data_IF_795930398067
#
_entry.id   IF_795930398067
#
_cell.length_a   1.000
_cell.length_b   1.000
_cell.length_c   1.000
_cell.angle_alpha   90.00
_cell.angle_beta   90.00
_cell.angle_gamma   90.00
#
_symmetry.space_group_name_H-M   'P 1'
#
loop_
_entity.id
_entity.type
_entity.pdbx_description
1 polymer ?
#
# COMPACT_ATOMS: atom_id res chain seq x y z
N UNK A 1 0.34 -5.25 0.67
CA UNK A 1 -0.30 -4.31 1.76
C UNK A 1 0.76 -2.55 1.69
N UNK A 2 0.29 -1.00 1.81
CA UNK A 2 1.34 -0.22 2.27
C UNK A 2 0.45 0.79 3.31
N UNK A 3 0.73 1.45 4.00
CA UNK A 3 0.92 2.59 4.71
C UNK A 3 0.60 3.88 3.97
N UNK A 4 1.66 3.98 2.83
CA UNK A 4 1.31 5.14 2.00
C UNK A 4 0.79 4.78 0.16
N UNK A 5 1.15 3.88 0.11
CA UNK A 5 0.07 3.19 -1.12
C UNK A 5 -1.36 3.48 -1.26
N UNK A 6 -1.88 4.25 -2.74
CA UNK A 6 -3.46 4.23 -2.81
C UNK A 6 -3.88 3.20 -2.95
N UNK A 7 -5.15 3.22 -2.72
CA UNK A 7 -5.85 1.90 -3.16
C UNK A 7 -5.97 2.05 -4.96
N UNK A 8 -5.32 0.73 -5.93
CA UNK A 8 -5.76 1.21 -7.12
C UNK A 8 -7.19 1.10 -7.67
N UNK A 9 -7.82 0.32 -7.12
CA UNK A 9 -9.43 -0.43 -7.06
C UNK A 9 -10.36 0.95 -7.39
N UNK A 10 -9.52 2.49 -6.69
CA UNK A 10 -10.47 3.24 -6.52
C UNK A 10 -10.17 4.29 -7.37
N UNK A 11 -9.07 4.21 -8.32
CA UNK A 11 -8.77 4.80 -9.79
C UNK A 11 -10.04 4.76 -10.76
N UNK A 12 -10.88 5.70 -11.05
CA UNK A 12 -11.97 6.02 -12.22
C UNK A 12 -11.82 5.93 -13.45
N UNK A 13 -12.50 4.80 -14.11
CA UNK A 13 -12.26 4.60 -15.57
C UNK A 13 -12.23 5.88 -16.63
N UNK A 14 -13.35 6.93 -16.07
CA UNK A 14 -13.94 7.98 -16.80
C UNK A 14 -12.97 9.05 -16.77
N UNK A 15 -12.47 9.32 -15.90
CA UNK A 15 -11.23 10.00 -15.36
C UNK A 15 -9.70 9.55 -15.96
N UNK A 16 -9.82 8.67 -16.52
CA UNK A 16 -8.62 8.19 -17.00
C UNK A 16 -9.10 8.87 -18.68
N UNK A 17 -10.32 8.10 -19.42
CA UNK A 17 -10.74 8.97 -20.70
C UNK A 17 -10.52 10.52 -20.37
N UNK A 18 -10.73 10.99 -19.33
CA UNK A 18 -10.84 12.47 -19.66
C UNK A 18 -9.13 12.96 -19.61
N UNK A 19 -8.57 12.21 -18.87
CA UNK A 19 -6.80 12.15 -18.93
C UNK A 19 -6.38 11.52 -20.26
N UNK A 20 -7.28 10.84 -21.54
CA UNK A 20 -6.46 10.50 -22.16
C UNK A 20 -5.81 9.48 -22.32
N UNK A 21 -5.79 8.38 -21.21
CA UNK A 21 -5.07 7.49 -20.85
C UNK A 21 -5.76 6.21 -21.09
N UNK A 22 -7.06 6.76 -21.37
CA UNK A 22 -8.41 5.77 -22.21
C UNK A 22 -8.78 6.16 -23.42
N UNK A 23 -9.87 5.45 -24.22
CA UNK A 23 -10.01 6.13 -25.18
C UNK A 23 -12.03 5.47 -24.87
N UNK A 24 -13.03 5.88 -25.31
CA UNK A 24 -14.08 6.24 -25.17
C UNK A 24 -14.83 4.85 -25.46
N UNK A 25 -14.21 3.98 -26.60
CA UNK A 25 -14.25 3.14 -26.71
C UNK A 25 -14.54 1.88 -26.14
N UNK A 26 -12.55 1.89 -24.87
CA UNK A 26 -12.05 0.87 -24.13
C UNK A 26 -13.33 0.83 -22.75
N UNK A 27 -14.15 1.79 -22.47
CA UNK A 27 -15.03 1.65 -21.68
C UNK A 27 -16.60 1.14 -21.83
N UNK A 28 -16.75 1.38 -23.65
CA UNK A 28 -17.46 0.74 -24.06
C UNK A 28 -17.80 -0.83 -24.48
N UNK A 29 -16.81 -1.28 -24.22
CA UNK A 29 -16.21 -3.11 -24.72
C UNK A 29 -16.25 -3.76 -22.86
N UNK A 30 -16.86 -2.42 -21.74
CA UNK A 30 -17.09 -3.55 -20.59
C UNK A 30 -18.51 -4.08 -20.84
N UNK A 31 -18.12 -5.34 -20.19
CA UNK A 31 -19.30 -6.01 -19.92
C UNK A 31 -20.10 -5.78 -18.63
N UNK A 32 -20.91 -4.77 -18.71
CA UNK A 32 -21.64 -4.35 -17.75
C UNK A 32 -22.46 -5.54 -16.56
N UNK A 33 -22.95 -6.33 -17.51
CA UNK A 33 -23.66 -7.33 -17.07
C UNK A 33 -22.94 -8.63 -15.64
N UNK A 34 -21.62 -8.23 -15.71
CA UNK A 34 -20.59 -8.65 -14.67
C UNK A 34 -20.60 -8.12 -12.94
N UNK A 35 -21.73 -6.80 -13.09
CA UNK A 35 -21.06 -6.11 -12.44
C UNK A 35 -23.11 -5.67 -11.92
N UNK A 36 -23.01 -5.05 -10.58
CA UNK A 36 -24.44 -4.42 -9.19
C UNK A 36 -24.20 -3.30 -8.84
N UNK A 37 -25.37 -2.91 -9.28
CA UNK A 37 -25.28 -1.34 -8.27
C UNK A 37 -25.34 -1.56 -6.18
N UNK A 38 -25.74 -2.88 -5.81
CA UNK A 38 -25.90 -3.06 -4.50
C UNK A 38 -24.29 -2.82 -4.23
N UNK A 39 -23.71 -3.47 -4.70
CA UNK A 39 -22.64 -4.57 -3.98
C UNK A 39 -21.55 -4.38 -4.89
N UNK A 40 -19.96 -4.37 -4.28
CA UNK A 40 -19.15 -4.89 -4.90
C UNK A 40 -18.59 -6.54 -5.50
N UNK A 41 -18.56 -6.36 -6.75
CA UNK A 41 -17.96 -7.86 -7.34
C UNK A 41 -16.92 -7.83 -7.41
N UNK A 42 -16.11 -8.22 -6.21
CA UNK A 42 -14.80 -7.81 -6.05
C UNK A 42 -13.77 -8.46 -7.20
N UNK A 43 -13.78 -9.76 -7.66
CA UNK A 43 -12.98 -10.63 -8.60
C UNK A 43 -13.25 -9.89 -9.63
N UNK A 44 -14.41 -9.56 -10.42
CA UNK A 44 -14.83 -9.00 -11.77
C UNK A 44 -14.15 -7.40 -11.63
N UNK A 45 -14.48 -6.61 -10.32
CA UNK A 45 -14.05 -5.20 -10.27
C UNK A 45 -12.01 -5.54 -10.42
N UNK A 46 -11.62 -6.36 -10.24
CA UNK A 46 -10.31 -6.09 -9.93
C UNK A 46 -9.66 -6.66 -11.19
N UNK A 47 -10.08 -7.50 -12.00
CA UNK A 47 -9.82 -8.46 -13.44
C UNK A 47 -10.09 -7.19 -14.23
N UNK A 48 -10.94 -6.46 -13.82
CA UNK A 48 -11.64 -5.20 -14.97
C UNK A 48 -10.70 -3.84 -14.99
N UNK A 49 -9.91 -3.84 -13.43
CA UNK A 49 -9.23 -2.73 -13.17
C UNK A 49 -8.03 -3.15 -13.65
N UNK A 50 -7.32 -4.18 -13.62
CA UNK A 50 -6.32 -4.62 -13.87
C UNK A 50 -6.09 -4.38 -15.60
N UNK A 51 -6.79 -5.22 -16.34
CA UNK A 51 -6.69 -4.92 -17.75
C UNK A 51 -6.87 -3.24 -18.10
N UNK A 52 -7.75 -2.63 -17.45
CA UNK A 52 -7.91 -1.30 -18.19
C UNK A 52 -6.58 -0.32 -17.73
N UNK A 53 -5.80 -0.67 -16.27
CA UNK A 53 -4.64 0.10 -15.75
C UNK A 53 -3.49 -0.06 -16.81
N UNK A 54 -3.42 -1.28 -17.53
CA UNK A 54 -2.96 -1.81 -18.22
C UNK A 54 -2.69 -1.15 -19.37
N UNK A 55 -4.08 -1.15 -19.94
CA UNK A 55 -3.94 -0.48 -21.33
C UNK A 55 -3.89 1.17 -21.20
N UNK A 56 -3.91 1.69 -20.09
CA UNK A 56 -3.74 2.93 -19.77
C UNK A 56 -2.56 3.23 -19.42
N UNK A 57 -1.69 2.64 -18.45
CA UNK A 57 -0.20 2.61 -19.16
C UNK A 57 0.54 2.85 -20.39
N UNK A 58 -0.04 2.00 -21.28
CA UNK A 58 0.56 1.47 -22.25
C UNK A 58 0.47 3.11 -23.35
N UNK A 59 -0.62 3.32 -23.08
CA UNK A 59 -1.48 4.64 -23.82
C UNK A 59 -0.84 5.84 -23.17
N UNK A 60 -0.67 6.02 -21.86
CA UNK A 60 -0.09 7.04 -21.66
C UNK A 60 1.30 6.85 -22.26
N UNK A 61 2.65 5.74 -22.33
CA UNK A 61 3.89 5.97 -22.52
C UNK A 61 4.06 6.09 -23.76
N UNK A 62 2.84 5.68 -25.00
CA UNK A 62 2.91 5.65 -26.29
C UNK A 62 2.75 7.37 -26.51
N UNK A 63 1.37 8.22 -26.16
CA UNK A 63 0.82 9.10 -26.80
C UNK A 63 1.47 10.48 -25.34
N UNK A 64 1.35 10.28 -24.45
CA UNK A 64 2.43 11.80 -23.93
C UNK A 64 3.77 11.52 -23.91
N UNK A 65 4.13 12.74 -24.47
CA UNK A 65 5.71 12.91 -24.49
C UNK A 65 6.45 13.09 -23.29
N UNK A 66 5.68 13.31 -22.42
CA UNK A 66 6.00 13.91 -21.15
C UNK A 66 5.93 12.79 -20.11
N UNK A 67 5.53 11.43 -20.04
CA UNK A 67 4.90 10.55 -19.44
C UNK A 67 6.57 10.22 -18.80
N UNK A 68 7.71 9.96 -19.10
CA UNK A 68 8.63 9.72 -18.33
C UNK A 68 9.08 10.68 -17.54
N UNK A 69 9.36 12.05 -17.64
CA UNK A 69 9.76 13.27 -16.57
C UNK A 69 8.02 13.42 -15.77
N UNK A 70 7.47 13.01 -15.79
CA UNK A 70 6.05 12.90 -14.81
C UNK A 70 5.98 11.80 -14.01
N UNK A 71 6.13 10.97 -14.70
CA UNK A 71 6.69 9.67 -13.12
C UNK A 71 8.20 9.73 -12.52
N UNK A 72 8.97 10.12 -13.43
CA UNK A 72 10.08 10.63 -12.64
C UNK A 72 9.64 11.88 -11.29
N UNK A 73 9.40 12.63 -12.07
CA UNK A 73 9.05 13.83 -11.30
C UNK A 73 8.62 13.44 -9.45
N UNK A 74 7.21 12.34 -9.79
CA UNK A 74 6.37 11.61 -9.03
C UNK A 74 7.25 10.56 -8.32
N UNK A 75 8.06 10.03 -8.46
CA UNK A 75 8.71 9.31 -7.75
C UNK A 75 9.96 9.74 -7.09
N UNK A 76 10.50 10.70 -7.55
CA UNK A 76 11.55 12.15 -7.07
C UNK A 76 10.66 12.50 -5.61
N UNK A 77 9.71 13.14 -5.91
CA UNK A 77 8.73 13.42 -4.73
C UNK A 77 8.29 12.37 -3.96
N UNK A 78 7.79 11.44 -4.06
CA UNK A 78 7.51 9.89 -3.25
C UNK A 78 8.34 9.25 -2.96
N UNK A 79 9.41 9.33 -3.18
CA UNK A 79 11.05 8.37 -3.16
C UNK A 79 10.88 7.68 -1.64
N UNK A 80 10.50 8.50 -0.59
CA UNK A 80 10.21 7.80 1.01
C UNK A 80 9.76 6.63 1.15
N UNK A 81 8.69 6.49 -0.35
CA UNK A 81 7.78 5.06 0.32
C UNK A 81 8.22 4.20 -0.96
N UNK A 82 8.16 4.98 -2.03
CA UNK A 82 7.25 4.81 -3.37
C UNK A 82 8.19 3.51 -4.24
N UNK A 83 9.68 3.47 -4.15
CA UNK A 83 10.67 2.39 -4.73
C UNK A 83 10.55 1.26 -4.14
N UNK A 84 10.51 1.11 -2.06
CA UNK A 84 10.28 -0.04 -2.07
C UNK A 84 9.07 -0.69 -2.03
N UNK A 85 8.00 0.18 -2.68
CA UNK A 85 6.28 -0.11 -2.70
C UNK A 85 6.35 -0.64 -4.12
N UNK A 86 7.10 -0.25 -5.49
CA UNK A 86 7.16 -0.71 -6.42
C UNK A 86 7.81 -2.10 -5.90
N UNK A 87 9.33 -2.10 -6.32
CA UNK A 87 9.93 -3.31 -5.89
C UNK A 87 8.71 -4.52 -5.23
N UNK A 88 8.44 -4.11 -3.55
CA UNK A 88 7.07 -5.01 -3.27
C UNK A 88 6.48 -5.68 -3.81
N UNK A 89 5.76 -5.12 -4.47
CA UNK A 89 4.98 -5.07 -5.75
C UNK A 89 5.02 -5.90 -7.27
N UNK A 90 6.33 -5.77 -7.39
CA UNK A 90 6.98 -6.46 -8.13
C UNK A 90 7.13 -7.60 -8.26
N UNK A 91 8.43 -8.17 -7.10
CA UNK A 91 8.45 -9.09 -6.67
C UNK A 91 7.59 -10.46 -6.14
N UNK A 92 6.40 -9.69 -5.57
CA UNK A 92 5.26 -10.39 -5.27
C UNK A 92 4.53 -10.67 -6.24
N UNK A 93 4.26 -10.18 -7.49
CA UNK A 93 3.88 -10.73 -8.62
C UNK A 93 4.85 -12.42 -9.25
N UNK A 94 5.88 -12.42 -8.70
CA UNK A 94 6.75 -13.27 -9.23
C UNK A 94 6.49 -14.21 -8.09
N UNK A 95 5.74 -14.40 -7.16
CA UNK A 95 5.74 -15.34 -5.97
C UNK A 95 4.65 -14.82 -5.34
N UNK A 96 3.60 -15.55 -6.46
CA UNK A 96 2.50 -15.20 -6.34
C UNK A 96 1.40 -16.12 -5.19
N UNK A 97 2.15 -16.95 -4.37
CA UNK A 97 1.93 -17.91 -2.60
C UNK A 97 2.86 -17.43 -2.11
N UNK A 98 2.32 -17.23 -0.79
CA UNK A 98 2.81 -16.76 0.72
C UNK A 98 2.97 -15.41 1.07
N UNK A 99 4.01 -14.76 1.59
CA UNK A 99 4.28 -13.76 2.63
C UNK A 99 5.52 -13.66 1.59
N UNK A 100 6.14 -12.00 1.88
CA UNK A 100 7.56 -11.90 1.38
C UNK A 100 8.28 -12.44 2.39
N UNK A 101 8.28 -13.46 3.59
CA UNK A 101 8.99 -13.93 4.45
C UNK A 101 9.47 -15.13 3.61
N UNK A 102 8.76 -15.68 2.57
CA UNK A 102 8.69 -17.02 2.02
C UNK A 102 9.83 -17.00 0.64
N UNK A 103 10.46 -15.11 0.68
CA UNK A 103 10.82 -15.09 -0.53
C UNK A 103 12.46 -15.35 -0.33
N UNK A 104 13.16 -15.75 -1.60
CA UNK A 104 14.68 -16.34 -1.26
C UNK A 104 15.33 -15.19 -0.60
N UNK A 105 16.31 -15.45 0.45
CA UNK A 105 16.68 -14.91 1.28
C UNK A 105 17.19 -13.60 1.13
N UNK A 106 17.71 -13.65 0.10
CA UNK A 106 18.39 -12.51 -0.95
C UNK A 106 17.33 -11.30 -0.85
N UNK A 107 16.02 -11.21 -0.96
CA UNK A 107 15.31 -10.28 -1.29
C UNK A 107 14.33 -10.18 0.20
N UNK A 108 14.13 -11.23 0.74
CA UNK A 108 13.12 -11.44 2.11
C UNK A 108 14.17 -10.58 3.19
N UNK A 109 15.56 -10.32 3.06
CA UNK A 109 16.34 -9.43 3.56
C UNK A 109 16.55 -8.38 3.11
N UNK A 110 15.87 -7.95 1.84
CA UNK A 110 16.26 -6.85 1.44
C UNK A 110 17.17 -6.34 0.91
N UNK A 111 18.09 -7.11 0.54
CA UNK A 111 19.33 -7.02 -0.08
C UNK A 111 19.46 -6.20 -1.21
N UNK A 112 20.39 -4.78 -0.97
CA UNK A 112 20.31 -3.87 -2.49
C UNK A 112 21.04 -4.65 -3.47
N UNK A 113 22.18 -5.12 -3.62
CA UNK A 113 21.95 -6.20 -4.90
C UNK A 113 21.20 -6.71 -5.32
N UNK A 114 20.58 -7.60 -4.75
CA UNK A 114 19.23 -8.13 -5.40
C UNK A 114 17.95 -7.03 -5.93
N UNK A 115 18.11 -5.95 -5.32
CA UNK A 115 16.79 -5.20 -5.51
C UNK A 115 17.44 -4.36 -6.79
N UNK A 116 18.61 -3.90 -6.67
CA UNK A 116 18.80 -3.15 -7.67
C UNK A 116 18.95 -4.32 -9.27
N UNK A 117 19.45 -5.91 -9.12
CA UNK A 117 18.89 -6.90 -10.13
C UNK A 117 17.23 -6.98 -10.86
N UNK A 118 16.17 -6.60 -9.66
CA UNK A 118 15.20 -6.51 -9.80
C UNK A 118 14.77 -5.02 -10.67
N UNK A 119 15.74 -3.89 -10.23
CA UNK A 119 15.21 -2.78 -10.77
C UNK A 119 15.58 -2.77 -12.56
N UNK A 120 17.04 -3.18 -12.58
CA UNK A 120 17.31 -3.76 -13.71
C UNK A 120 16.49 -4.59 -14.81
N UNK A 121 15.93 -5.95 -14.23
CA UNK A 121 15.29 -6.41 -14.95
C UNK A 121 13.76 -6.09 -15.27
N UNK A 122 13.23 -5.08 -14.44
CA UNK A 122 11.70 -5.69 -14.03
C UNK A 122 11.43 -3.82 -14.11
N UNK A 123 11.92 -3.06 -14.94
CA UNK A 123 12.08 -1.45 -15.09
C UNK A 123 10.57 -0.90 -15.56
N UNK A 124 9.92 -1.69 -16.66
CA UNK A 124 8.68 -1.20 -17.45
C UNK A 124 7.81 -1.66 -15.94
N UNK A 125 7.85 -2.87 -15.44
CA UNK A 125 6.72 -3.10 -14.54
C UNK A 125 6.74 -2.04 -13.22
N UNK A 126 7.81 -1.87 -12.77
CA UNK A 126 8.06 -0.87 -11.68
C UNK A 126 7.74 0.29 -11.98
N UNK A 127 7.73 0.64 -13.57
CA UNK A 127 7.22 2.12 -13.70
C UNK A 127 5.63 1.88 -14.18
N UNK A 128 5.44 0.66 -14.53
CA UNK A 128 3.54 0.54 -14.65
C UNK A 128 3.04 1.10 -12.48
N UNK A 129 3.67 0.17 -11.82
CA UNK A 129 3.11 0.85 -10.23
C UNK A 129 3.52 2.01 -9.92
N UNK A 130 4.45 2.87 -10.04
CA UNK A 130 4.63 4.52 -10.46
C UNK A 130 3.51 4.58 -10.92
N UNK A 131 2.97 4.80 -12.22
CA UNK A 131 1.74 5.50 -12.88
C UNK A 131 1.04 4.77 -12.45
N UNK A 132 0.07 3.47 -11.86
CA UNK A 132 -0.44 3.53 -11.14
C UNK A 132 -0.94 4.45 -9.69
N UNK A 133 0.07 4.87 -9.17
CA UNK A 133 0.46 5.47 -7.66
C UNK A 133 -0.22 6.53 -8.52
N UNK A 134 0.68 7.37 -9.21
CA UNK A 134 0.85 8.60 -9.95
C UNK A 134 -0.91 9.25 -10.55
N UNK A 135 -1.56 7.99 -11.18
CA UNK A 135 -3.09 8.37 -10.87
C UNK A 135 -3.70 8.47 -9.86
N UNK A 136 -3.56 7.19 -9.15
CA UNK A 136 -4.46 7.32 -7.97
C UNK A 136 -4.38 8.80 -7.37
N UNK A 137 -3.26 8.95 -6.56
CA UNK A 137 -2.81 10.87 -6.24
C UNK A 137 -3.48 11.79 -7.00
N UNK A 138 -3.30 11.78 -8.56
CA UNK A 138 -4.08 13.23 -9.09
C UNK A 138 -5.42 12.94 -9.27
N UNK A 139 -5.81 11.70 -9.02
CA UNK A 139 -7.71 11.79 -9.19
C UNK A 139 -7.67 12.06 -7.28
N UNK A 140 -7.28 11.80 -6.47
CA UNK A 140 -7.36 11.92 -5.14
C UNK A 140 -7.08 12.85 -4.83
N UNK A 141 -6.26 13.77 -5.04
CA UNK A 141 -6.05 15.19 -4.65
C UNK A 141 -6.98 16.48 -5.60
N UNK A 142 -7.74 15.74 -7.00
CA UNK A 142 -8.72 16.75 -7.47
C UNK A 142 -10.04 16.33 -6.63
N UNK A 143 -10.50 15.54 -5.88
CA UNK A 143 -11.27 15.02 -5.29
C UNK A 143 -11.35 15.97 -3.78
N UNK A 144 -10.30 15.99 -3.53
CA UNK A 144 -9.97 16.37 -2.32
C UNK A 144 -9.75 18.46 -2.74
N UNK A 145 -9.50 18.39 -3.42
CA UNK A 145 -10.10 19.83 -3.77
C UNK A 145 -11.15 20.12 -3.86
N UNK A 146 -11.63 19.63 -4.40
CA UNK A 146 -13.43 19.57 -5.03
C UNK A 146 -13.75 19.89 -3.68
N UNK A 147 -14.02 18.88 -3.07
CA UNK A 147 -14.63 19.02 -1.29
C UNK A 147 -14.34 20.31 -0.43
N UNK A 148 -12.66 20.68 -0.46
CA UNK A 148 -12.39 21.76 0.28
C UNK A 148 -12.76 22.98 -0.33
N UNK A 149 -12.81 23.05 -1.44
CA UNK A 149 -13.38 24.88 -2.32
C UNK A 149 -14.82 24.32 -2.03
N UNK A 150 -15.20 23.32 -1.21
CA UNK A 150 -16.62 23.33 -0.89
C UNK A 150 -17.31 23.58 0.52
N UNK A 151 -15.68 23.44 1.64
CA UNK A 151 -15.75 23.27 2.62
C UNK A 151 -16.02 22.57 3.78
N UNK A 152 -16.11 21.16 2.62
CA UNK A 152 -16.00 20.10 3.57
C UNK A 152 -14.88 19.30 3.55
N UNK A 153 -14.65 18.87 4.63
CA UNK A 153 -13.08 18.04 5.06
C UNK A 153 -13.48 16.55 4.81
N UNK A 154 -12.48 16.10 4.78
CA UNK A 154 -12.27 14.45 4.17
C UNK A 154 -11.75 14.41 5.64
N UNK A 155 -12.45 13.75 6.71
CA UNK A 155 -11.71 13.08 7.71
C UNK A 155 -11.07 10.90 7.14
N UNK A 156 -9.85 10.77 6.79
CA UNK A 156 -9.40 9.35 7.19
C UNK A 156 -9.53 8.47 7.72
N UNK A 157 -8.78 7.62 7.78
CA UNK A 157 -8.95 6.27 9.09
C UNK A 157 -7.73 5.56 8.69
N UNK A 158 -6.97 5.38 9.73
CA UNK A 158 -5.69 4.90 10.04
C UNK A 158 -5.40 3.54 10.98
N UNK A 159 -5.32 2.29 10.77
CA UNK A 159 -5.24 0.97 11.80
C UNK A 159 -3.91 1.30 12.61
N UNK A 160 -3.87 1.52 13.78
CA UNK A 160 -2.37 1.56 14.78
C UNK A 160 -1.25 0.49 14.06
N UNK A 161 -1.51 -0.91 13.83
CA UNK A 161 -0.78 -1.62 13.00
C UNK A 161 -1.27 -1.72 10.97
N UNK A 162 0.58 -2.58 11.49
CA UNK A 162 0.53 -2.50 9.99
C UNK A 162 0.04 -4.35 8.99
N UNK A 163 -0.18 -4.55 8.47
CA UNK A 163 -0.25 -6.10 7.80
C UNK A 163 0.95 -6.41 7.83
N UNK A 164 1.28 -7.72 8.11
CA UNK A 164 2.22 -8.88 8.08
C UNK A 164 2.77 -8.74 7.13
N UNK A 165 2.17 -9.12 5.72
CA UNK A 165 2.29 -9.15 4.87
C UNK A 165 2.41 -7.56 3.87
N UNK A 166 3.23 -7.05 3.90
CA UNK A 166 3.39 -5.73 3.52
C UNK A 166 4.55 -4.68 3.33
N UNK A 167 4.86 -3.84 2.15
CA UNK A 167 6.28 -2.93 1.90
C UNK A 167 6.96 -2.62 3.22
N UNK A 168 5.69 -1.63 4.25
CA UNK A 168 6.32 -0.92 5.35
C UNK A 168 6.85 -1.86 6.39
N UNK A 169 6.46 -3.46 6.61
CA UNK A 169 7.42 -4.32 7.24
C UNK A 169 8.26 -5.34 6.81
N UNK A 170 8.29 -4.90 5.49
CA UNK A 170 9.49 -6.10 4.30
C UNK A 170 10.57 -5.10 4.38
N UNK A 171 10.75 -3.67 3.96
CA UNK A 171 11.58 -2.62 3.98
C UNK A 171 12.16 -2.30 5.71
N UNK A 172 11.19 -2.39 6.44
CA UNK A 172 12.12 -2.09 8.10
C UNK A 172 11.39 -2.89 9.01
N UNK A 173 12.07 -4.04 8.40
CA UNK A 173 11.65 -5.39 9.04
C UNK A 173 12.13 -5.56 11.10
N UNK A 174 12.80 -4.42 11.64
CA UNK A 174 13.93 -3.91 12.21
C UNK A 174 13.07 -2.81 13.43
N UNK A 175 11.85 -2.38 12.53
CA UNK A 175 10.61 -1.53 13.38
C UNK A 175 9.53 -2.96 14.24
N UNK A 176 9.76 -3.88 14.09
CA UNK A 176 8.36 -5.04 14.32
C UNK A 176 9.28 -5.96 15.39
N UNK A 177 8.73 -6.85 16.18
CA UNK A 177 8.84 -8.06 16.58
C UNK A 177 8.98 -9.19 16.12
N UNK A 178 9.94 -9.45 14.97
CA UNK A 178 10.15 -10.39 14.18
C UNK A 178 11.17 -11.52 14.37
N UNK A 179 11.40 -13.12 14.27
CA UNK A 179 12.36 -13.54 14.25
C UNK A 179 13.70 -13.32 13.45
N UNK A 180 15.08 -12.96 13.90
CA UNK A 180 16.23 -12.28 13.27
C UNK A 180 16.63 -13.07 12.51
N UNK A 181 16.23 -14.89 12.41
CA UNK A 181 16.58 -15.94 11.46
C UNK A 181 15.40 -15.44 10.49
N UNK A 182 14.26 -16.61 10.93
CA UNK A 182 13.18 -16.69 9.55
C UNK A 182 12.32 -15.46 9.22
N UNK A 183 12.54 -13.99 9.52
CA UNK A 183 11.57 -13.15 9.61
C UNK A 183 10.12 -13.39 9.95
N UNK A 184 9.64 -14.10 10.56
CA UNK A 184 8.41 -14.81 11.11
C UNK A 184 7.93 -13.83 11.97
N UNK A 185 7.10 -13.43 12.72
CA UNK A 185 6.27 -13.07 13.66
C UNK A 185 6.54 -13.96 14.58
N UNK A 186 7.44 -13.28 16.24
CA UNK A 186 6.98 -13.76 17.10
C UNK A 186 5.83 -13.58 18.27
N UNK A 187 5.49 -12.75 17.94
CA UNK A 187 4.26 -12.24 18.60
C UNK A 187 3.09 -11.35 17.91
N UNK A 188 1.99 -11.53 18.02
CA UNK A 188 0.80 -11.14 17.25
C UNK A 188 0.19 -9.98 17.88
N UNK A 189 -0.17 -8.81 17.34
CA UNK A 189 -1.40 -7.60 18.07
C UNK A 189 -2.93 -8.54 18.57
N UNK A 190 -3.20 -7.79 19.35
CA UNK A 190 -4.54 -8.49 20.00
C UNK A 190 -5.41 -7.82 20.83
N UNK A 191 -6.33 -8.26 20.96
CA UNK A 191 -6.80 -7.72 22.80
C UNK A 191 -7.09 -9.29 23.66
N UNK A 192 -7.21 -8.53 24.92
CA UNK A 192 -7.48 -9.90 25.57
C UNK A 192 -9.03 -10.29 25.77
N UNK A 193 -9.13 -11.37 26.10
CA UNK A 193 -10.14 -11.76 26.85
C UNK A 193 -10.73 -10.61 27.66
N UNK A 194 -12.07 -10.34 27.38
CA UNK A 194 -12.97 -9.55 28.12
C UNK A 194 -14.34 -9.42 28.25
N UNK A 195 -15.07 -9.33 29.14
CA UNK A 195 -16.55 -9.45 29.27
C UNK A 195 -17.40 -11.03 28.80
N UNK A 196 -16.17 -11.98 28.85
CA UNK A 196 -16.86 -13.39 28.19
C UNK A 196 -16.84 -13.96 26.38
N UNK A 197 -16.25 -12.81 26.23
CA UNK A 197 -15.90 -12.99 24.52
C UNK A 197 -14.00 -13.06 24.83
N UNK A 198 -13.87 -14.16 23.92
CA UNK A 198 -12.49 -14.92 23.28
C UNK A 198 -11.41 -13.26 23.13
N UNK A 199 -10.04 -14.34 23.59
CA UNK A 199 -9.04 -13.29 22.98
C UNK A 199 -8.94 -13.39 21.63
N UNK A 200 -9.01 -11.99 20.91
CA UNK A 200 -8.66 -11.19 19.40
C UNK A 200 -7.49 -11.67 19.20
N UNK A 201 -7.01 -12.46 18.07
CA UNK A 201 -5.70 -12.61 17.22
C UNK A 201 -6.04 -11.62 16.01
N UNK A 202 -5.18 -10.78 15.72
CA UNK A 202 -5.51 -9.74 14.63
C UNK A 202 -4.10 -9.99 13.64
N UNK A 203 -3.47 -10.63 13.66
CA UNK A 203 -2.34 -11.44 12.94
C UNK A 203 -1.58 -10.06 12.90
N UNK A 204 -1.16 -9.59 13.14
CA UNK A 204 -0.57 -8.16 12.54
C UNK A 204 0.71 -7.99 13.62
N UNK A 205 1.82 -7.23 13.38
CA UNK A 205 3.05 -7.45 13.66
C UNK A 205 3.30 -6.33 14.83
N UNK A 206 3.75 -6.54 15.37
CA UNK A 206 3.51 -5.38 17.02
C UNK A 206 5.13 -4.45 16.44
N UNK A 207 5.24 -3.37 16.91
CA UNK A 207 6.52 -2.38 16.69
C UNK A 207 7.30 -2.65 17.92
N UNK A 208 8.49 -2.76 17.66
CA UNK A 208 9.71 -2.68 18.25
C UNK A 208 10.44 -1.68 19.05
N UNK A 209 9.33 -0.62 20.17
CA UNK A 209 9.36 0.25 20.35
C UNK A 209 10.32 0.15 21.60
N UNK A 210 10.74 -1.11 22.09
CA UNK A 210 11.70 -1.12 23.29
C UNK A 210 13.11 -1.35 22.56
N UNK A 211 13.68 -1.37 22.02
CA UNK A 211 14.88 -1.35 21.03
C UNK A 211 15.59 0.30 21.06
N UNK A 212 16.09 0.85 21.78
CA UNK A 212 16.85 2.42 21.79
C UNK A 212 17.25 2.81 20.49
N UNK A 213 18.10 1.68 19.78
CA UNK A 213 18.46 2.17 18.54
C UNK A 213 17.31 2.12 17.28
N UNK A 214 16.11 1.61 17.34
CA UNK A 214 14.83 1.19 16.48
C UNK A 214 13.74 2.69 16.77
N UNK A 215 13.64 2.94 18.36
CA UNK A 215 12.80 4.08 18.40
C UNK A 215 12.70 5.27 17.90
N UNK A 216 14.06 6.01 17.81
CA UNK A 216 14.02 7.59 17.46
C UNK A 216 13.69 6.93 15.44
N UNK A 217 14.31 6.06 14.70
CA UNK A 217 14.11 5.90 13.26
C UNK A 217 12.45 5.66 13.29
N UNK A 218 11.91 4.99 14.23
CA UNK A 218 10.26 4.29 14.08
C UNK A 218 9.38 5.38 14.55
N UNK A 219 9.96 6.20 15.30
CA UNK A 219 9.27 7.63 15.69
C UNK A 219 9.06 8.50 14.09
N UNK A 220 10.57 8.46 13.58
CA UNK A 220 10.32 9.74 12.46
C UNK A 220 9.56 8.52 11.28
N UNK A 221 9.51 7.09 11.08
CA UNK A 221 8.76 6.50 9.87
C UNK A 221 7.45 7.21 10.34
N UNK A 222 6.35 7.34 11.86
CA UNK A 222 5.69 7.29 12.62
C UNK A 222 5.36 8.42 11.90
N UNK A 223 6.21 9.50 12.16
CA UNK A 223 5.89 10.99 11.60
C UNK A 223 5.31 11.17 10.40
N UNK A 224 6.35 10.65 9.45
CA UNK A 224 5.93 10.46 7.88
C UNK A 224 4.98 9.79 7.71
N UNK A 225 4.46 9.05 8.38
CA UNK A 225 3.05 8.10 7.87
C UNK A 225 2.07 9.11 8.01
N UNK A 226 1.86 10.05 9.29
CA UNK A 226 0.96 10.92 9.94
C UNK A 226 1.16 12.08 8.79
N UNK A 227 2.36 12.23 8.37
CA UNK A 227 2.61 13.56 7.31
C UNK A 227 1.81 13.31 5.90
N UNK A 228 1.84 12.07 5.30
CA UNK A 228 1.65 11.13 4.30
C UNK A 228 0.44 11.38 4.62
N UNK A 229 -0.57 10.71 5.54
CA UNK A 229 -1.86 10.67 5.91
C UNK A 229 -2.67 12.34 6.08
N UNK A 230 -2.04 13.02 6.45
CA UNK A 230 -2.66 14.36 6.37
C UNK A 230 -2.75 15.37 5.25
N UNK A 231 -1.64 14.85 4.43
CA UNK A 231 -1.34 15.53 3.12
C UNK A 231 -2.49 15.12 2.31
N UNK A 232 -3.46 13.63 2.58
CA UNK A 232 -4.16 13.20 1.54
C UNK A 232 -5.70 13.76 2.29
N UNK A 233 -5.86 13.26 3.86
CA UNK A 233 -6.81 13.80 4.32
C UNK A 233 -6.75 14.92 5.04
N UNK A 234 -7.93 15.52 5.57
CA UNK A 234 -7.99 16.99 6.49
C UNK A 234 -7.96 16.70 8.31
N UNK A 235 -8.22 15.44 8.03
CA UNK A 235 -8.64 15.02 9.61
C UNK A 235 -8.34 13.15 9.81
N UNK A 236 -7.05 13.42 10.80
CA UNK A 236 -6.81 11.60 10.74
C UNK A 236 -7.17 11.20 12.05
N UNK A 237 -8.33 10.05 11.45
CA UNK A 237 -8.71 9.43 13.01
C UNK A 237 -7.39 8.07 13.04
N UNK A 238 -7.11 7.58 14.02
CA UNK A 238 -6.10 6.70 14.58
C UNK A 238 -6.83 5.26 15.20
N UNK A 239 -7.37 4.80 14.15
CA UNK A 239 -7.98 3.34 15.20
C UNK A 239 -7.21 2.24 16.13
N UNK A 240 -7.73 1.70 17.03
CA UNK A 240 -7.04 1.49 18.33
C UNK A 240 -6.16 2.29 19.17
N UNK A 241 -6.46 3.67 19.16
CA UNK A 241 -5.45 4.70 19.72
C UNK A 241 -4.86 4.49 21.14
N UNK A 242 -5.39 3.40 21.87
CA UNK A 242 -4.99 2.97 23.45
C UNK A 242 -3.58 2.21 23.10
N UNK A 243 -3.60 1.61 22.09
CA UNK A 243 -2.36 0.91 21.35
C UNK A 243 -0.93 1.75 21.37
N UNK A 244 -1.11 3.41 21.64
CA UNK A 244 0.02 3.91 21.97
C UNK A 244 0.62 4.51 23.31
N UNK A 245 -0.34 4.18 24.02
CA UNK A 245 0.02 3.88 25.40
C UNK A 245 0.30 2.30 25.69
N UNK A 246 -0.21 1.58 25.79
CA UNK A 246 0.03 0.10 25.75
C UNK A 246 -0.71 -0.34 25.05
N UNK A 247 -0.11 -1.73 24.59
CA UNK A 247 -0.79 -2.92 23.50
C UNK A 247 -0.65 -4.32 24.21
N UNK A 248 -1.60 -4.80 23.78
CA UNK A 248 -1.54 -6.57 24.42
C UNK A 248 -1.22 -7.10 23.16
N UNK A 249 0.37 -8.19 23.58
CA UNK A 249 1.22 -8.95 22.97
C UNK A 249 0.59 -10.15 23.16
N UNK A 250 0.30 -10.88 22.00
CA UNK A 250 0.26 -12.73 22.46
C UNK A 250 1.05 -13.71 21.28
N UNK A 251 1.89 -14.10 22.06
CA UNK A 251 2.30 -15.76 20.72
C UNK A 251 1.93 -15.97 20.29
N UNK A 252 2.37 -16.00 19.06
CA UNK A 252 1.98 -16.64 17.43
C UNK A 252 1.48 -18.04 17.83
N UNK A 253 1.77 -18.85 18.90
CA UNK A 253 2.06 -20.33 18.99
C UNK A 253 0.17 -20.28 19.70
N UNK A 254 -0.03 -18.95 20.48
CA UNK A 254 -1.54 -19.09 21.22
C UNK A 254 -2.81 -19.63 20.70
N UNK A 255 -3.51 -20.60 21.41
CA UNK A 255 -4.55 -21.38 20.80
C UNK A 255 -5.81 -20.40 21.19
N UNK A 256 -6.61 -20.28 20.33
CA UNK A 256 -7.96 -19.51 20.50
C UNK A 256 -8.90 -20.80 20.86
#
# INVERSE_FOLDING_TARGET
MSAFGGHWWLISPEKLVENNFLSKNDLKMIDLSKFHDDYVAYKAVRNLKEELLGKAYEHFKMNDKEAENKLKNFFEQQRYWIDDFTLFLTIKEQYENGTWADWPDSLRRHQSSALDQIRQEQKDRIQYHIFVQYVFYQQWFELKKYANDRHVKIVGDMPIYIDYDSVDVWAHTDFFQLDKNTMQQTVTAGFPPDHGFPVQLWNMPIYNWNDDNVKPRLFDWWIERLRHALNIVDIQRIDHFRGLESHYAIPVDTKT
#
